data_IF_305977235049
#
_entry.id   IF_305977235049
#
_cell.length_a   1.000
_cell.length_b   1.000
_cell.length_c   1.000
_cell.angle_alpha   90.00
_cell.angle_beta   90.00
_cell.angle_gamma   90.00
#
_symmetry.space_group_name_H-M   'P 1'
#
loop_
_entity.id
_entity.type
_entity.pdbx_description
1 polymer ?
#
# COMPACT_ATOMS: atom_id res chain seq x y z
N UNK A 1 -35.90 -28.28 -3.09
CA UNK A 1 -36.48 -27.78 -4.30
C UNK A 1 -35.88 -28.31 -5.20
N UNK A 2 -34.93 -28.68 -5.70
CA UNK A 2 -34.17 -28.88 -6.95
C UNK A 2 -33.11 -30.36 -7.02
N UNK A 3 -32.67 -29.91 -6.11
CA UNK A 3 -31.97 -31.44 -5.66
C UNK A 3 -32.67 -32.61 -4.40
N UNK A 4 -33.33 -32.04 -3.35
CA UNK A 4 -34.61 -32.68 -2.93
C UNK A 4 -35.82 -31.78 -3.45
N UNK A 5 -37.01 -32.42 -4.03
CA UNK A 5 -37.93 -31.58 -4.45
C UNK A 5 -39.00 -32.39 -3.39
N UNK A 6 -38.99 -33.10 -2.79
CA UNK A 6 -40.42 -33.77 -2.15
C UNK A 6 -41.26 -34.64 -3.07
N UNK A 7 -41.93 -34.93 -2.67
CA UNK A 7 -43.18 -35.85 -3.19
C UNK A 7 -43.23 -36.68 -3.91
N UNK A 8 -41.71 -37.59 -4.07
CA UNK A 8 -41.61 -38.59 -4.89
C UNK A 8 -41.17 -38.02 -6.53
N UNK A 9 -40.83 -36.94 -6.52
CA UNK A 9 -40.20 -36.30 -8.20
C UNK A 9 -38.91 -36.76 -7.93
N UNK A 10 -38.17 -36.55 -9.09
CA UNK A 10 -37.08 -37.06 -9.68
C UNK A 10 -36.32 -35.51 -9.44
N UNK A 11 -35.04 -35.69 -8.69
CA UNK A 11 -33.98 -34.11 -9.07
C UNK A 11 -33.62 -33.78 -10.04
N UNK A 12 -33.97 -32.54 -10.36
CA UNK A 12 -33.52 -32.00 -11.10
C UNK A 12 -32.21 -31.32 -11.55
N UNK A 13 -31.25 -31.92 -12.02
CA UNK A 13 -30.19 -31.98 -11.75
C UNK A 13 -29.55 -30.79 -12.67
N UNK A 14 -29.71 -30.99 -13.97
CA UNK A 14 -29.26 -29.90 -14.94
C UNK A 14 -29.67 -28.77 -14.61
N UNK A 15 -30.96 -28.60 -13.76
CA UNK A 15 -31.26 -27.33 -13.41
C UNK A 15 -30.77 -26.66 -12.54
N UNK A 16 -30.29 -27.74 -11.44
CA UNK A 16 -29.32 -27.07 -10.45
C UNK A 16 -27.70 -26.52 -10.75
N UNK A 17 -27.15 -27.40 -11.75
CA UNK A 17 -26.11 -27.40 -12.41
C UNK A 17 -26.16 -25.75 -13.05
N UNK A 18 -27.21 -25.81 -13.94
CA UNK A 18 -27.45 -24.25 -14.64
C UNK A 18 -27.42 -23.35 -13.70
N UNK A 19 -28.11 -23.19 -12.47
CA UNK A 19 -28.03 -22.40 -11.55
C UNK A 19 -26.58 -22.27 -11.14
N UNK A 20 -25.82 -22.75 -10.77
CA UNK A 20 -24.48 -22.80 -10.33
C UNK A 20 -23.44 -22.62 -11.49
N UNK A 21 -23.92 -22.75 -12.68
CA UNK A 21 -23.30 -21.81 -13.77
C UNK A 21 -23.42 -20.29 -13.69
N UNK A 22 -24.47 -19.86 -13.79
CA UNK A 22 -25.00 -18.84 -13.92
C UNK A 22 -24.44 -17.49 -12.20
N UNK A 23 -25.18 -18.33 -11.59
CA UNK A 23 -24.67 -17.34 -9.86
C UNK A 23 -23.66 -18.12 -9.16
N UNK A 24 -22.37 -19.14 -9.55
CA UNK A 24 -21.55 -19.84 -8.57
C UNK A 24 -20.44 -19.07 -8.19
N UNK A 25 -19.91 -17.94 -9.08
CA UNK A 25 -19.36 -16.76 -8.63
C UNK A 25 -19.29 -15.74 -6.98
N UNK A 26 -20.53 -16.51 -6.95
CA UNK A 26 -21.61 -15.47 -5.89
C UNK A 26 -21.37 -16.51 -4.36
N UNK A 27 -21.46 -17.84 -4.75
CA UNK A 27 -21.63 -18.58 -3.57
C UNK A 27 -20.33 -18.98 -3.09
N UNK A 28 -20.63 -19.81 -1.64
CA UNK A 28 -19.17 -20.26 -1.13
C UNK A 28 -18.89 -21.55 -1.77
N UNK A 29 -17.85 -22.15 -2.26
CA UNK A 29 -17.82 -23.23 -2.83
C UNK A 29 -17.99 -24.42 -1.96
N UNK A 30 -17.70 -24.56 -0.49
CA UNK A 30 -17.49 -25.26 0.28
C UNK A 30 -19.31 -25.76 0.93
N UNK A 31 -19.94 -24.59 0.37
CA UNK A 31 -21.00 -24.90 0.87
C UNK A 31 -21.77 -25.51 0.45
N UNK A 32 -21.86 -25.06 -1.42
CA UNK A 32 -22.01 -25.64 -2.28
C UNK A 32 -21.79 -26.78 -2.13
N UNK A 33 -20.40 -27.76 -1.85
CA UNK A 33 -20.14 -29.10 -1.70
C UNK A 33 -21.15 -29.74 -0.75
N UNK A 34 -21.24 -29.03 -0.07
CA UNK A 34 -22.63 -29.57 1.24
C UNK A 34 -23.55 -29.65 1.15
N UNK A 35 -24.02 -28.52 0.29
CA UNK A 35 -25.68 -28.38 0.08
C UNK A 35 -25.72 -30.08 -1.19
N UNK A 36 -25.22 -30.45 -2.52
CA UNK A 36 -25.16 -31.45 -3.14
C UNK A 36 -25.50 -32.71 -2.17
N UNK A 37 -26.43 -33.04 -2.74
CA UNK A 37 -26.93 -34.82 -2.63
C UNK A 37 -26.05 -36.09 -2.68
N UNK A 38 -25.75 -36.37 -1.56
CA UNK A 38 -24.43 -37.70 -2.41
C UNK A 38 -24.96 -38.37 -2.95
N UNK A 39 -26.71 -38.67 -3.77
CA UNK A 39 -27.07 -39.32 -5.15
C UNK A 39 -26.59 -38.43 -6.26
N UNK A 40 -25.88 -37.21 -6.20
CA UNK A 40 -25.96 -36.52 -7.39
C UNK A 40 -24.64 -36.95 -7.98
N UNK A 41 -24.73 -37.28 -9.55
CA UNK A 41 -23.56 -37.73 -10.21
C UNK A 41 -22.67 -36.42 -10.50
N UNK A 42 -21.02 -36.44 -9.64
CA UNK A 42 -20.69 -35.10 -9.39
C UNK A 42 -19.76 -34.71 -10.91
N UNK A 43 -20.03 -35.68 -11.82
CA UNK A 43 -19.43 -35.53 -13.14
C UNK A 43 -20.51 -34.36 -13.99
N UNK A 44 -21.86 -34.14 -13.22
CA UNK A 44 -22.50 -32.96 -14.01
C UNK A 44 -21.97 -31.56 -13.57
N UNK A 45 -21.87 -31.49 -12.03
CA UNK A 45 -21.14 -30.66 -11.83
C UNK A 45 -20.12 -30.23 -11.93
N UNK A 46 -18.69 -30.92 -12.51
CA UNK A 46 -17.23 -30.87 -12.18
C UNK A 46 -16.86 -29.89 -12.67
N UNK A 47 -17.35 -29.06 -14.55
CA UNK A 47 -16.66 -27.89 -14.62
C UNK A 47 -16.87 -26.95 -14.20
N UNK A 48 -18.39 -26.83 -13.63
CA UNK A 48 -18.83 -24.89 -13.33
C UNK A 48 -18.13 -25.54 -11.11
N UNK A 49 -17.76 -26.51 -10.67
CA UNK A 49 -17.29 -26.43 -9.48
C UNK A 49 -15.47 -26.53 -9.54
N UNK A 50 -15.03 -26.90 -10.60
CA UNK A 50 -14.01 -26.38 -10.79
C UNK A 50 -13.23 -25.36 -11.35
N UNK A 51 -14.48 -24.30 -11.97
CA UNK A 51 -14.24 -23.30 -12.02
C UNK A 51 -14.51 -22.38 -11.18
N UNK A 52 -15.62 -22.33 -10.32
CA UNK A 52 -15.37 -21.73 -8.99
C UNK A 52 -14.40 -21.93 -8.05
N UNK A 53 -14.09 -23.39 -7.80
CA UNK A 53 -12.91 -23.28 -6.93
C UNK A 53 -11.42 -22.56 -7.53
N UNK A 54 -11.31 -22.89 -8.43
CA UNK A 54 -9.89 -21.87 -9.47
C UNK A 54 -10.08 -20.46 -9.31
N UNK A 55 -11.41 -19.79 -9.55
CA UNK A 55 -11.89 -18.73 -9.34
C UNK A 55 -11.30 -17.79 -7.90
N UNK A 56 -12.00 -18.92 -6.97
CA UNK A 56 -11.69 -18.76 -5.08
C UNK A 56 -10.22 -18.55 -4.89
N UNK A 57 -9.20 -19.57 -5.55
CA UNK A 57 -8.25 -19.53 -5.12
C UNK A 57 -7.25 -18.47 -6.13
N UNK A 58 -8.24 -17.85 -7.19
CA UNK A 58 -7.22 -16.66 -7.81
C UNK A 58 -7.55 -15.24 -7.31
N UNK A 59 -8.54 -15.41 -6.99
CA UNK A 59 -8.99 -14.13 -5.77
C UNK A 59 -8.61 -13.71 -4.63
N UNK A 60 -8.46 -15.12 -3.72
CA UNK A 60 -7.70 -15.46 -2.87
C UNK A 60 -6.01 -14.79 -2.99
N UNK A 61 -5.13 -15.64 -3.94
CA UNK A 61 -3.70 -15.17 -4.36
C UNK A 61 -3.85 -13.54 -4.68
N UNK A 62 -4.95 -13.69 -5.55
CA UNK A 62 -4.64 -11.82 -6.06
C UNK A 62 -4.86 -10.82 -4.31
N UNK A 63 -5.80 -11.59 -3.76
CA UNK A 63 -6.23 -10.47 -2.55
C UNK A 63 -4.98 -10.38 -1.62
N UNK A 64 -3.85 -11.39 -1.48
CA UNK A 64 -2.51 -12.00 -0.82
C UNK A 64 -1.26 -10.83 -1.53
N UNK A 65 -1.36 -10.58 -2.73
CA UNK A 65 -0.90 -9.57 -3.57
C UNK A 65 -0.77 -8.18 -3.02
N UNK A 66 -2.05 -7.93 -3.45
CA UNK A 66 -2.61 -6.85 -3.19
C UNK A 66 -2.19 -6.24 -1.44
N UNK A 67 -2.72 -6.81 -0.93
CA UNK A 67 -2.77 -6.95 0.90
C UNK A 67 -1.04 -6.77 1.14
N UNK A 68 0.08 -7.62 0.15
CA UNK A 68 1.14 -7.56 0.63
C UNK A 68 2.06 -6.74 -0.06
N UNK A 69 1.63 -5.88 -1.36
CA UNK A 69 1.58 -4.84 -1.55
C UNK A 69 1.49 -3.26 -0.74
N UNK A 70 0.26 -3.70 -0.73
CA UNK A 70 -0.23 -2.14 0.12
C UNK A 70 0.37 -2.20 1.52
N UNK A 71 0.78 -3.44 2.13
CA UNK A 71 1.47 -2.93 3.15
C UNK A 71 3.14 -2.90 2.96
N UNK A 72 3.84 -3.26 2.00
CA UNK A 72 5.02 -2.52 1.70
C UNK A 72 5.23 -1.04 1.36
N UNK A 73 4.04 -0.83 0.65
CA UNK A 73 3.55 1.12 0.55
C UNK A 73 3.93 1.70 1.76
N UNK A 74 2.79 0.87 2.52
CA UNK A 74 2.57 1.62 3.94
C UNK A 74 3.88 1.82 4.70
N UNK A 75 4.07 0.15 4.69
CA UNK A 75 5.46 0.32 5.93
C UNK A 75 6.79 1.33 5.29
N UNK A 76 6.92 1.37 3.73
CA UNK A 76 7.72 2.42 3.35
C UNK A 76 7.39 3.64 3.75
N UNK A 77 6.68 4.22 3.71
CA UNK A 77 5.79 5.59 4.01
C UNK A 77 6.31 5.90 5.26
N UNK A 78 5.94 4.96 6.29
CA UNK A 78 6.46 5.22 7.67
C UNK A 78 7.64 5.17 7.92
N UNK A 79 8.55 4.55 7.05
CA UNK A 79 10.42 4.13 7.09
C UNK A 79 10.51 5.88 7.07
N UNK A 80 10.05 6.59 6.04
CA UNK A 80 10.53 7.93 4.99
C UNK A 80 9.98 8.69 6.60
N UNK A 81 8.64 8.62 6.61
CA UNK A 81 8.21 9.48 7.96
C UNK A 81 9.06 9.72 9.13
N UNK A 82 10.04 8.06 9.39
CA UNK A 82 10.62 8.15 10.73
C UNK A 82 11.63 8.54 10.73
N UNK A 83 12.45 8.39 9.29
CA UNK A 83 13.76 8.81 8.82
C UNK A 83 13.69 10.83 8.96
N UNK A 84 12.63 11.26 8.52
CA UNK A 84 12.71 12.96 8.51
C UNK A 84 12.51 13.12 9.55
N UNK A 85 11.25 12.53 10.63
CA UNK A 85 11.81 13.00 12.58
C UNK A 85 12.44 12.55 12.87
N UNK A 86 13.44 11.68 12.62
CA UNK A 86 14.78 11.83 13.26
C UNK A 86 15.99 12.12 12.95
N UNK A 87 15.58 12.96 11.84
CA UNK A 87 16.59 13.67 11.21
C UNK A 87 17.19 14.89 12.39
N UNK A 88 18.47 15.18 12.40
CA UNK A 88 18.90 16.00 13.55
C UNK A 88 20.29 16.75 12.88
N UNK A 89 20.65 17.62 13.48
CA UNK A 89 22.31 18.37 12.75
C UNK A 89 22.31 17.88 14.41
N UNK A 90 24.05 18.05 14.66
CA UNK A 90 24.87 18.27 15.53
C UNK A 90 25.36 19.90 15.33
N UNK A 91 25.26 20.68 16.35
CA UNK A 91 26.31 21.59 15.92
C UNK A 91 27.39 21.73 17.58
N UNK A 92 28.93 21.76 16.69
CA UNK A 92 30.10 22.33 17.55
C UNK A 92 30.03 23.36 17.70
N UNK A 93 31.69 24.00 18.26
CA UNK A 93 32.76 25.29 18.27
C UNK A 93 32.98 25.04 16.76
N UNK A 94 32.93 23.82 15.90
CA UNK A 94 33.70 23.94 14.70
C UNK A 94 32.67 24.22 13.32
N UNK A 95 31.32 24.25 14.01
CA UNK A 95 30.29 24.86 12.99
C UNK A 95 30.26 25.81 12.51
N UNK A 96 30.28 26.03 10.95
CA UNK A 96 29.86 27.24 10.20
C UNK A 96 29.09 27.49 9.75
N UNK A 97 28.43 28.28 9.63
CA UNK A 97 26.98 29.03 8.40
C UNK A 97 27.64 28.57 7.08
N UNK A 98 26.65 27.53 6.29
CA UNK A 98 27.14 27.38 5.26
C UNK A 98 27.04 28.26 4.15
N UNK A 99 26.41 29.66 4.15
CA UNK A 99 26.36 30.81 3.23
C UNK A 99 27.13 31.42 3.59
N UNK A 100 27.83 31.99 4.50
CA UNK A 100 28.57 32.99 5.18
C UNK A 100 29.80 32.66 5.68
N UNK A 101 30.14 31.26 5.97
CA UNK A 101 31.20 30.70 6.32
C UNK A 101 31.61 31.12 8.18
N UNK A 102 30.66 32.03 8.93
CA UNK A 102 30.85 32.31 9.80
C UNK A 102 30.72 31.40 11.26
N UNK A 103 31.49 30.87 11.87
CA UNK A 103 31.14 30.31 13.16
C UNK A 103 29.98 30.73 13.73
N UNK A 104 29.24 29.35 14.02
CA UNK A 104 27.98 29.72 14.83
C UNK A 104 27.66 29.28 16.13
N UNK A 105 28.87 27.84 16.64
CA UNK A 105 28.85 27.99 18.22
C UNK A 105 27.69 28.63 18.62
N UNK A 106 28.07 29.20 19.51
CA UNK A 106 26.49 29.82 20.42
C UNK A 106 25.30 30.68 20.08
N UNK A 107 26.16 31.33 18.83
CA UNK A 107 24.47 32.11 18.16
C UNK A 107 23.61 31.66 17.31
N UNK A 108 22.48 32.33 17.39
CA UNK A 108 21.37 31.92 16.92
C UNK A 108 21.72 31.01 15.18
N UNK A 109 20.87 30.24 14.86
CA UNK A 109 21.08 29.92 13.38
C UNK A 109 19.78 28.97 13.35
N UNK A 110 19.60 28.79 11.89
CA UNK A 110 18.54 28.37 11.44
C UNK A 110 18.88 26.90 10.30
N UNK A 111 18.01 25.92 10.39
CA UNK A 111 17.49 25.05 9.65
C UNK A 111 17.15 24.89 8.37
N UNK A 112 17.66 24.61 7.37
CA UNK A 112 16.54 24.68 6.45
C UNK A 112 16.11 23.40 5.83
N UNK A 113 15.15 23.09 5.45
CA UNK A 113 14.56 21.75 4.76
C UNK A 113 15.57 20.81 3.73
N UNK A 114 16.33 21.12 3.18
CA UNK A 114 18.01 20.62 2.64
C UNK A 114 18.99 20.47 3.34
N UNK A 115 18.43 20.62 4.95
CA UNK A 115 20.12 20.17 5.91
C UNK A 115 20.90 21.35 6.14
N UNK A 116 21.03 22.50 5.11
CA UNK A 116 21.50 23.64 5.30
C UNK A 116 21.77 24.22 6.44
N UNK A 117 22.48 24.76 7.34
CA UNK A 117 22.59 25.26 8.46
C UNK A 117 23.17 26.77 8.29
N UNK A 118 22.62 27.73 8.93
CA UNK A 118 23.10 28.79 8.36
C UNK A 118 22.73 29.81 9.72
N UNK A 119 23.60 31.06 9.75
CA UNK A 119 23.30 32.10 10.98
C UNK A 119 22.04 32.62 10.50
N UNK A 120 21.49 33.21 11.48
CA UNK A 120 20.39 34.38 11.94
C UNK A 120 20.33 35.19 10.99
N UNK A 121 21.46 36.05 10.51
CA UNK A 121 21.75 37.11 9.72
C UNK A 121 21.42 36.57 8.07
N UNK A 122 22.45 35.55 7.77
CA UNK A 122 21.65 34.86 6.57
C UNK A 122 20.22 34.54 6.45
N UNK A 123 19.81 34.19 7.45
CA UNK A 123 18.12 33.33 7.56
C UNK A 123 17.35 34.82 7.31
N UNK A 124 17.69 36.24 8.10
CA UNK A 124 17.08 37.30 7.97
C UNK A 124 16.86 37.72 6.43
N UNK A 125 18.04 37.78 5.88
CA UNK A 125 18.42 38.32 4.59
C UNK A 125 17.41 37.62 3.27
N UNK A 126 17.82 36.28 3.75
CA UNK A 126 16.99 35.58 2.33
C UNK A 126 15.81 34.76 2.60
N UNK A 127 15.13 34.70 3.96
CA UNK A 127 13.87 34.36 4.59
C UNK A 127 13.82 33.33 4.73
N UNK A 128 12.35 33.00 5.00
CA UNK A 128 12.01 31.68 5.48
C UNK A 128 12.41 30.04 4.55
N UNK A 129 11.69 30.75 3.11
CA UNK A 129 11.44 29.46 1.96
C UNK A 129 13.03 29.57 1.35
N UNK A 130 13.35 30.24 0.85
CA UNK A 130 14.64 30.52 0.06
C UNK A 130 16.31 30.13 0.59
N UNK A 131 16.39 28.78 0.38
CA UNK A 131 18.00 28.23 0.78
C UNK A 131 18.96 29.18 -0.05
N UNK A 132 19.91 30.28 1.09
CA UNK A 132 21.13 31.14 0.98
C UNK A 132 22.61 29.90 0.21
N UNK A 133 22.47 28.45 0.20
CA UNK A 133 23.06 28.13 -0.08
C UNK A 133 23.17 27.27 -1.16
N UNK A 134 21.34 26.89 -1.98
CA UNK A 134 21.37 26.12 -2.75
C UNK A 134 20.48 27.50 -3.98
N UNK A 135 20.10 28.75 -3.14
CA UNK A 135 18.93 29.46 -4.40
C UNK A 135 17.43 28.64 -4.22
N UNK A 136 17.28 27.31 -3.59
CA UNK A 136 15.67 26.31 -3.87
C UNK A 136 15.04 27.47 -3.27
N UNK A 137 14.01 27.83 -3.45
CA UNK A 137 12.52 28.58 -2.74
C UNK A 137 11.72 26.78 -2.38
N UNK A 138 11.47 26.44 -1.22
CA UNK A 138 10.80 25.39 -0.78
C UNK A 138 9.41 25.64 -0.96
N UNK A 139 8.75 26.93 -1.08
CA UNK A 139 7.73 26.72 -1.97
C UNK A 139 6.83 26.49 -2.69
N UNK A 140 7.51 26.31 -3.51
CA UNK A 140 7.92 26.62 -5.01
C UNK A 140 8.18 24.93 -5.25
N UNK A 141 9.13 24.54 -4.93
CA UNK A 141 10.28 23.20 -5.40
C UNK A 141 9.97 22.26 -4.08
N UNK A 142 9.01 21.93 -3.74
CA UNK A 142 8.77 21.36 -2.51
C UNK A 142 9.89 19.84 -2.59
N UNK A 143 10.44 19.84 -1.37
CA UNK A 143 11.52 19.18 -1.30
C UNK A 143 10.90 17.32 -0.78
N UNK A 144 10.88 16.57 -1.93
CA UNK A 144 10.44 15.36 -1.53
C UNK A 144 11.81 14.34 -1.31
N UNK A 145 12.00 13.64 -0.30
CA UNK A 145 13.37 12.70 0.03
C UNK A 145 12.28 11.72 -0.73
N UNK A 146 12.31 11.12 -1.93
CA UNK A 146 12.10 9.98 -2.61
C UNK A 146 12.11 8.77 -1.78
N UNK A 147 11.64 7.70 -0.92
CA UNK A 147 11.88 6.10 -0.15
C UNK A 147 12.01 5.08 -1.03
N UNK A 148 12.89 4.51 0.15
CA UNK A 148 13.98 3.45 -0.67
C UNK A 148 13.15 2.59 -1.59
N UNK A 149 12.09 3.01 -1.60
CA UNK A 149 11.17 1.69 -2.90
C UNK A 149 10.84 1.96 -3.97
N UNK A 150 11.05 3.55 -4.29
CA UNK A 150 10.42 4.27 -5.30
C UNK A 150 12.49 4.59 -6.08
N UNK A 151 13.31 4.54 -5.41
CA UNK A 151 14.58 4.94 -5.46
C UNK A 151 15.17 3.40 -6.54
N UNK A 152 14.57 2.11 -6.07
CA UNK A 152 15.43 1.03 -6.77
C UNK A 152 13.99 0.09 -7.77
N UNK A 153 13.11 0.87 -8.27
CA UNK A 153 12.56 0.44 -9.51
C UNK A 153 12.78 1.16 -10.96
#
# INVERSE_FOLDING_TARGET
MYLDPGDGKEPMYKAAVRLLHCHGELLDPLQVLEALSPDMPLQLASETLSRMLRARVHHHRQGQIVQSLSRAVNLDARLARFEERSRHVQINDESLCDACHARLGTKLFAMYPNDSLVCYKCFRRYGEHTCPVTGRDFQKDVMFKPSWLVRNV
#
